data_IF_606398459353
#
_entry.id   IF_606398459353
#
_cell.length_a   1.000
_cell.length_b   1.000
_cell.length_c   1.000
_cell.angle_alpha   90.00
_cell.angle_beta   90.00
_cell.angle_gamma   90.00
#
_symmetry.space_group_name_H-M   'P 1'
#
loop_
_entity.id
_entity.type
_entity.pdbx_description
1 polymer ?
#
# COMPACT_ATOMS: atom_id res chain seq x y z
N UNK A 1 6.01 0.16 -15.50
CA UNK A 1 7.39 -0.55 -14.52
C UNK A 1 7.13 -2.03 -15.31
N UNK A 2 8.11 -2.52 -14.82
CA UNK A 2 8.62 -4.18 -15.36
C UNK A 2 7.74 -5.38 -13.99
N UNK A 3 7.69 -6.11 -14.30
CA UNK A 3 7.13 -6.88 -13.13
C UNK A 3 8.02 -7.12 -12.26
N UNK A 4 9.48 -7.11 -12.11
CA UNK A 4 10.66 -7.02 -10.84
C UNK A 4 10.40 -5.53 -10.27
N UNK A 5 10.31 -4.65 -11.56
CA UNK A 5 9.84 -3.08 -10.28
C UNK A 5 8.91 -2.91 -9.44
N UNK A 6 7.59 -3.90 -9.86
CA UNK A 6 6.43 -4.46 -9.33
C UNK A 6 6.88 -5.12 -8.23
N UNK A 7 7.59 -5.89 -7.66
CA UNK A 7 7.40 -6.94 -6.79
C UNK A 7 8.32 -6.65 -5.76
N UNK A 8 9.36 -5.43 -6.16
CA UNK A 8 10.34 -4.72 -5.34
C UNK A 8 9.18 -3.98 -4.54
N UNK A 9 8.42 -3.00 -5.38
CA UNK A 9 7.61 -2.26 -4.65
C UNK A 9 6.88 -2.41 -3.91
N UNK A 10 5.87 -3.69 -3.94
CA UNK A 10 5.00 -4.36 -3.42
C UNK A 10 5.24 -4.82 -2.07
N UNK A 11 6.83 -5.66 -2.48
CA UNK A 11 7.62 -5.77 -1.11
C UNK A 11 8.12 -4.88 -0.30
N UNK A 12 8.37 -3.86 -0.71
CA UNK A 12 9.11 -2.44 0.31
C UNK A 12 7.77 -2.24 0.93
N UNK A 13 6.67 -2.05 0.23
CA UNK A 13 5.53 -1.29 0.77
C UNK A 13 5.07 -2.07 1.76
N UNK A 14 4.98 -3.58 1.58
CA UNK A 14 4.16 -4.77 2.21
C UNK A 14 2.86 -4.58 1.83
N UNK A 15 2.29 -5.38 1.72
CA UNK A 15 0.97 -6.01 1.21
C UNK A 15 -0.30 -5.42 2.06
N UNK A 16 -0.04 -5.71 3.55
CA UNK A 16 -0.71 -5.17 4.47
C UNK A 16 -0.79 -3.74 4.17
N UNK A 17 0.08 -2.83 4.71
CA UNK A 17 0.14 -1.71 4.78
C UNK A 17 -0.24 -1.06 3.68
N UNK A 18 -0.06 -1.81 1.90
CA UNK A 18 -1.00 -1.18 0.71
C UNK A 18 -2.08 -0.99 1.28
N UNK A 19 -2.78 -2.24 1.40
CA UNK A 19 -4.18 -2.48 1.86
C UNK A 19 -4.66 -1.18 2.80
N UNK A 20 -4.03 -0.73 3.85
CA UNK A 20 -4.56 -0.45 5.01
C UNK A 20 -3.94 1.30 5.01
N UNK A 21 -3.59 1.66 4.41
CA UNK A 21 -2.71 2.93 3.96
C UNK A 21 -2.89 3.58 2.43
N UNK A 22 -3.55 2.96 1.33
CA UNK A 22 -3.18 3.36 0.49
C UNK A 22 -4.09 4.88 -0.11
N UNK A 23 -5.62 4.42 0.48
CA UNK A 23 -6.32 5.65 0.72
C UNK A 23 -5.87 7.06 0.87
N UNK A 24 -5.49 6.73 2.50
CA UNK A 24 -4.75 8.43 2.98
C UNK A 24 -3.55 8.54 2.04
N UNK A 25 -2.97 8.01 1.46
CA UNK A 25 -1.92 8.26 0.31
C UNK A 25 -2.32 9.21 -0.60
N UNK A 26 -2.96 7.87 -1.12
CA UNK A 26 -3.53 8.46 -2.55
C UNK A 26 -4.63 10.46 -2.04
N UNK A 27 -5.29 10.41 -1.13
CA UNK A 27 -5.69 11.68 -0.62
C UNK A 27 -5.02 12.39 -0.02
N UNK A 28 -3.90 11.81 0.63
CA UNK A 28 -2.72 12.92 1.08
C UNK A 28 -3.14 14.84 0.66
N UNK A 29 -3.14 15.50 1.31
CA UNK A 29 -3.05 17.17 0.40
C UNK A 29 -2.21 17.85 0.89
N UNK A 30 -1.58 17.33 1.70
CA UNK A 30 -0.20 17.99 2.44
C UNK A 30 1.24 17.76 1.57
N UNK A 31 1.96 18.40 2.67
CA UNK A 31 3.50 17.55 2.16
C UNK A 31 3.73 16.44 2.42
N UNK A 32 5.07 16.17 1.60
CA UNK A 32 5.35 14.93 1.77
C UNK A 32 6.02 14.59 3.16
N UNK A 33 6.45 15.30 3.46
CA UNK A 33 7.23 15.11 4.68
C UNK A 33 6.40 14.87 6.09
N UNK A 34 5.32 15.40 6.30
CA UNK A 34 3.90 15.21 7.23
C UNK A 34 3.32 14.00 6.71
N UNK A 35 3.11 13.46 5.41
CA UNK A 35 2.35 12.03 5.09
C UNK A 35 3.45 11.19 5.97
N UNK A 36 4.94 11.62 5.65
CA UNK A 36 6.19 10.23 6.47
C UNK A 36 5.24 10.66 7.98
N UNK A 37 5.86 11.30 8.40
CA UNK A 37 5.78 11.73 9.60
C UNK A 37 4.43 10.63 10.56
N UNK A 38 3.50 11.67 9.90
CA UNK A 38 1.91 11.03 9.92
C UNK A 38 1.69 9.33 9.98
N UNK A 39 2.67 8.15 8.88
CA UNK A 39 2.73 6.71 8.72
C UNK A 39 4.02 6.54 9.54
N UNK A 40 5.04 6.92 10.12
CA UNK A 40 5.79 6.98 11.25
C UNK A 40 4.77 6.59 12.79
N UNK A 41 4.00 7.54 12.83
CA UNK A 41 3.51 7.59 14.15
C UNK A 41 2.34 6.57 13.89
N UNK A 42 2.09 5.52 13.44
CA UNK A 42 0.96 4.56 13.35
C UNK A 42 1.96 3.00 13.64
N UNK A 43 3.48 3.03 13.71
CA UNK A 43 4.27 2.16 14.24
C UNK A 43 4.32 1.11 13.51
N UNK A 44 4.27 1.45 12.04
CA UNK A 44 4.33 0.36 10.96
C UNK A 44 6.30 -0.29 11.30
N UNK A 45 6.85 1.20 11.62
CA UNK A 45 8.28 0.86 11.56
C UNK A 45 9.35 1.47 12.85
N UNK A 46 10.47 1.09 12.78
CA UNK A 46 11.07 1.55 14.12
C UNK A 46 12.02 2.45 13.64
N UNK A 47 12.40 2.92 12.45
CA UNK A 47 12.66 4.35 12.00
C UNK A 47 11.84 4.55 10.77
N UNK A 48 11.92 6.49 10.95
CA UNK A 48 10.81 7.18 10.44
C UNK A 48 11.64 6.57 8.53
N UNK A 49 13.17 6.78 8.05
CA UNK A 49 13.42 6.15 7.22
C UNK A 49 12.76 4.54 6.65
N UNK A 50 12.16 3.98 6.79
CA UNK A 50 11.17 2.42 6.92
C UNK A 50 9.98 2.84 6.15
N UNK A 51 9.57 4.19 6.99
CA UNK A 51 7.91 4.54 6.49
C UNK A 51 8.08 5.62 5.42
N UNK A 52 9.40 6.24 5.12
CA UNK A 52 9.86 7.03 3.89
C UNK A 52 9.78 5.96 2.62
N UNK A 53 10.58 4.87 3.05
CA UNK A 53 10.09 3.64 1.90
C UNK A 53 9.11 3.09 1.39
N UNK A 54 8.06 2.92 2.35
CA UNK A 54 6.86 2.73 2.39
C UNK A 54 5.96 3.36 1.80
N UNK A 55 6.28 5.13 2.21
CA UNK A 55 5.50 5.86 1.22
C UNK A 55 6.06 5.95 -0.41
N UNK A 56 7.32 5.75 -0.17
CA UNK A 56 8.11 6.17 -1.51
C UNK A 56 7.35 5.17 -2.96
N UNK A 57 6.97 3.89 -2.09
CA UNK A 57 6.52 2.42 -2.96
C UNK A 57 5.45 2.43 -2.98
N UNK A 58 4.33 3.00 -2.24
CA UNK A 58 3.03 3.36 -2.22
C UNK A 58 2.74 4.11 -3.77
N UNK A 59 3.07 5.06 -3.59
CA UNK A 59 3.44 6.61 -4.74
C UNK A 59 3.76 5.99 -5.94
N UNK A 60 4.78 5.27 -6.15
CA UNK A 60 5.76 4.62 -7.17
C UNK A 60 4.48 3.54 -7.45
N UNK A 61 3.75 2.94 -7.02
CA UNK A 61 2.62 2.01 -7.57
C UNK A 61 1.42 2.70 -8.34
N UNK A 62 1.04 3.85 -7.93
CA UNK A 62 -0.12 4.76 -7.84
C UNK A 62 0.14 5.28 -9.30
N UNK A 63 1.62 6.07 -9.55
CA UNK A 63 1.86 6.42 -10.81
C UNK A 63 2.35 6.07 -11.84
N UNK A 64 2.52 4.72 -11.59
CA UNK A 64 2.61 3.57 -12.55
C UNK A 64 1.15 3.03 -13.02
N UNK A 65 0.10 3.25 -12.08
CA UNK A 65 -0.99 2.69 -12.58
C UNK A 65 -0.83 1.04 -12.35
N UNK A 66 0.05 1.00 -11.16
CA UNK A 66 -0.16 -0.84 -11.02
C UNK A 66 -0.84 -0.61 -9.39
N UNK A 67 -1.37 0.54 -8.99
CA UNK A 67 -1.91 0.06 -7.62
C UNK A 67 -2.79 -1.03 -7.18
N UNK A 68 -3.89 -1.30 -8.40
CA UNK A 68 -5.05 -2.27 -8.58
C UNK A 68 -4.46 -3.55 -8.27
N UNK A 69 -3.58 -3.58 -9.23
CA UNK A 69 -2.48 -5.21 -9.40
C UNK A 69 -2.06 -5.33 -7.94
N UNK A 70 -1.68 -4.42 -6.87
CA UNK A 70 -1.09 -4.74 -5.85
C UNK A 70 -2.20 -5.01 -4.74
N UNK A 71 -3.16 -4.38 -4.52
CA UNK A 71 -4.30 -4.80 -4.28
C UNK A 71 -5.02 -5.96 -4.59
N UNK A 72 -5.17 -6.29 -5.96
CA UNK A 72 -5.34 -8.23 -6.18
C UNK A 72 -4.00 -8.90 -5.42
N UNK A 73 -3.30 -8.56 -5.58
CA UNK A 73 -2.25 -9.32 -5.52
C UNK A 73 -1.81 -9.67 -3.71
N UNK A 74 -2.59 -8.57 -3.08
CA UNK A 74 -3.26 -8.92 -1.19
C UNK A 74 -4.54 -9.51 -1.30
N UNK A 75 -5.10 -9.47 -1.60
CA UNK A 75 -6.49 -10.23 -1.36
C UNK A 75 -6.16 -11.70 -2.09
N UNK A 76 -5.32 -11.84 -2.82
CA UNK A 76 -5.25 -13.48 -3.39
C UNK A 76 -4.04 -13.58 -2.55
N UNK A 77 -3.32 -13.41 -1.71
CA UNK A 77 -2.39 -13.64 -0.81
C UNK A 77 -3.00 -14.80 0.23
N UNK A 78 -2.37 -16.18 -0.04
CA UNK A 78 -2.99 -16.58 1.35
C UNK A 78 -1.96 -16.45 2.50
N UNK A 79 -0.90 -15.78 2.65
CA UNK A 79 -0.19 -15.31 3.63
C UNK A 79 -0.86 -14.01 4.73
N UNK A 80 -1.11 -13.16 3.85
CA UNK A 80 -1.83 -12.12 4.44
C UNK A 80 -3.16 -12.35 4.85
N UNK A 81 -3.93 -13.43 3.90
CA UNK A 81 -5.40 -13.14 4.38
C UNK A 81 -4.85 -14.41 5.94
N UNK A 82 -4.33 -15.22 5.74
CA UNK A 82 -3.81 -15.83 7.05
C UNK A 82 -3.47 -15.02 8.75
N UNK A 83 -2.68 -13.91 8.16
CA UNK A 83 -2.21 -13.09 9.50
C UNK A 83 -3.08 -12.13 9.55
N UNK A 84 -4.19 -12.02 8.52
CA UNK A 84 -5.21 -10.93 8.74
C UNK A 84 -6.40 -11.54 7.61
N UNK A 85 -7.50 -11.92 8.46
CA UNK A 85 -8.76 -12.81 8.19
C UNK A 85 -9.18 -11.31 7.33
N UNK A 86 -9.22 -10.10 7.52
CA UNK A 86 -10.48 -9.08 7.09
C UNK A 86 -9.75 -8.36 5.98
N UNK A 87 -8.51 -9.20 5.45
CA UNK A 87 -7.81 -8.14 4.27
C UNK A 87 -8.57 -9.07 2.79
N UNK A 88 -9.01 -10.02 2.53
CA UNK A 88 -9.93 -10.24 1.39
C UNK A 88 -10.69 -9.18 1.43
N UNK A 89 -11.66 -8.92 2.25
CA UNK A 89 -12.89 -8.08 2.60
C UNK A 89 -12.70 -6.58 2.45
N UNK A 90 -11.75 -6.15 2.79
CA UNK A 90 -11.09 -4.92 3.01
C UNK A 90 -10.39 -4.95 1.44
N UNK A 91 -9.38 -5.65 0.79
CA UNK A 91 -9.16 -6.11 -0.66
C UNK A 91 -10.37 -5.50 -1.61
N UNK A 92 -11.30 -6.62 -1.62
CA UNK A 92 -12.47 -6.37 -2.01
C UNK A 92 -13.17 -5.15 -2.33
N UNK A 93 -13.39 -4.14 -1.17
CA UNK A 93 -14.20 -3.31 -0.90
C UNK A 93 -13.79 -2.08 -1.38
N UNK A 94 -12.02 -2.00 -1.39
CA UNK A 94 -11.00 -1.01 -2.01
C UNK A 94 -11.49 -1.07 -3.74
N UNK A 95 -11.36 -2.22 -4.26
CA UNK A 95 -11.64 -2.62 -5.64
C UNK A 95 -12.93 -2.25 -5.93
N UNK A 96 -13.98 -2.66 -5.31
CA UNK A 96 -15.09 -2.00 -5.51
C UNK A 96 -15.31 -0.36 -5.86
N UNK A 97 -14.80 0.15 -4.59
CA UNK A 97 -15.22 1.80 -4.60
C UNK A 97 -14.15 2.58 -5.56
N UNK A 98 -13.45 1.85 -5.56
CA UNK A 98 -11.95 2.90 -6.13
C UNK A 98 -11.26 2.57 -7.43
N UNK A 99 -12.23 1.14 -8.07
CA UNK A 99 -11.66 0.70 -9.30
C UNK A 99 -13.00 0.13 -10.24
N UNK A 100 -13.75 0.98 -9.69
CA UNK A 100 -14.90 0.47 -10.32
C UNK A 100 -14.87 0.90 -12.06
N UNK A 101 -15.29 -0.02 -12.90
CA UNK A 101 -14.99 -0.10 -14.10
C UNK A 101 -16.50 0.75 -14.67
#
# INVERSE_FOLDING_TARGET
MTNKQFNDAFTAAGGWFILTQYETIADWTGNRADLVDYIFSLGFDAKRTGSNTRVSSVLRLIDENRIKDAIIKVRDSKRINKQHPNAFGLASDILNRCFKD
#
